data_IF_414627698047
#
_entry.id   IF_414627698047
#
_cell.length_a   1.000
_cell.length_b   1.000
_cell.length_c   1.000
_cell.angle_alpha   90.00
_cell.angle_beta   90.00
_cell.angle_gamma   90.00
#
_symmetry.space_group_name_H-M   'P 1'
#
loop_
_entity.id
_entity.type
_entity.pdbx_description
1 polymer ?
#
# COMPACT_ATOMS: atom_id res chain seq x y z
N UNK A 1 33.17 5.01 26.29
CA UNK A 1 32.52 4.07 26.50
C UNK A 1 31.24 4.43 25.38
N UNK A 2 32.28 4.30 23.78
CA UNK A 2 31.40 4.51 22.21
C UNK A 2 30.39 3.42 21.90
N UNK A 3 29.02 4.14 22.34
CA UNK A 3 27.96 3.42 22.12
C UNK A 3 27.45 3.35 20.67
N UNK A 4 28.28 3.20 19.99
CA UNK A 4 27.86 3.51 17.94
C UNK A 4 27.16 1.75 17.69
N UNK A 5 25.69 2.23 18.11
CA UNK A 5 25.20 0.52 17.32
C UNK A 5 24.56 0.62 16.00
N UNK A 6 25.59 -0.02 14.89
CA UNK A 6 25.56 -0.12 13.66
C UNK A 6 24.22 -0.14 13.45
N UNK A 7 23.05 0.74 12.75
CA UNK A 7 22.25 0.57 12.01
C UNK A 7 22.49 0.21 10.92
N UNK A 8 21.72 -1.09 10.96
CA UNK A 8 21.41 -1.92 9.93
C UNK A 8 20.58 -1.11 8.89
N UNK A 9 20.93 -1.08 8.21
CA UNK A 9 20.37 -0.67 6.89
C UNK A 9 19.23 -1.91 6.47
N UNK A 10 17.80 -1.08 6.68
CA UNK A 10 16.69 -2.68 6.25
C UNK A 10 16.19 -2.31 4.69
N UNK A 11 16.72 -3.76 4.13
CA UNK A 11 15.94 -3.03 2.25
C UNK A 11 14.39 -2.70 2.55
N UNK A 12 14.17 -2.08 1.80
CA UNK A 12 12.42 -1.77 1.67
C UNK A 12 11.81 -2.72 0.41
N UNK A 13 10.59 -3.33 0.59
CA UNK A 13 10.13 -4.18 -0.40
C UNK A 13 8.83 -4.18 -0.51
N UNK A 14 8.90 -3.49 -1.89
CA UNK A 14 7.66 -2.60 -2.29
C UNK A 14 6.72 -3.99 -3.26
N UNK A 15 5.37 -3.29 -2.45
CA UNK A 15 4.29 -3.97 -2.95
C UNK A 15 3.22 -3.24 -4.16
N UNK A 16 2.70 -3.73 -5.16
CA UNK A 16 2.23 -3.04 -6.10
C UNK A 16 0.50 -3.63 -6.45
N UNK A 17 -0.36 -3.40 -5.88
CA UNK A 17 -1.86 -3.77 -6.50
C UNK A 17 -2.22 -3.61 -7.64
N UNK A 18 -2.18 -2.41 -8.29
CA UNK A 18 -2.43 -2.11 -9.68
C UNK A 18 -0.94 -1.17 -10.30
N UNK A 19 -0.22 -2.74 -11.04
CA UNK A 19 1.35 -1.93 -11.33
C UNK A 19 1.13 -0.92 -12.33
N UNK A 20 0.05 -0.80 -13.08
CA UNK A 20 0.54 0.04 -14.57
C UNK A 20 0.00 1.22 -14.27
N UNK A 21 -1.12 1.11 -13.06
CA UNK A 21 -1.75 2.69 -12.80
C UNK A 21 -1.09 3.12 -11.81
N UNK A 22 -0.15 2.23 -10.72
CA UNK A 22 0.39 2.62 -9.64
C UNK A 22 1.62 3.48 -10.04
N UNK A 23 2.55 2.76 -11.16
CA UNK A 23 3.60 3.38 -11.58
C UNK A 23 3.29 4.67 -12.92
N UNK A 24 2.30 4.40 -12.93
CA UNK A 24 1.63 5.71 -13.80
C UNK A 24 1.34 7.48 -12.82
N UNK A 25 0.95 6.95 -11.83
CA UNK A 25 0.92 7.64 -10.77
C UNK A 25 1.82 8.28 -9.75
N UNK A 26 2.61 7.32 -10.09
CA UNK A 26 4.18 7.27 -9.42
C UNK A 26 4.61 7.16 -7.86
N UNK A 27 3.46 5.78 -7.36
CA UNK A 27 3.91 5.53 -5.81
C UNK A 27 3.72 3.76 -5.98
N UNK A 28 4.16 3.35 -4.97
CA UNK A 28 3.72 1.83 -4.92
C UNK A 28 2.57 1.96 -3.80
N UNK A 29 1.64 0.75 -3.89
CA UNK A 29 0.68 0.53 -3.25
C UNK A 29 1.52 0.24 -1.35
N UNK A 30 2.21 -0.34 -1.10
CA UNK A 30 2.96 -0.34 0.14
C UNK A 30 4.78 -1.06 0.08
N UNK A 31 5.13 -0.18 1.11
CA UNK A 31 6.13 -0.46 1.39
C UNK A 31 6.50 -1.64 2.70
N UNK A 32 7.12 -2.24 3.26
CA UNK A 32 7.77 -2.88 3.95
C UNK A 32 9.06 -2.56 4.24
N UNK A 33 9.77 -2.06 5.79
CA UNK A 33 10.99 -1.85 5.99
C UNK A 33 11.17 -2.25 7.30
N UNK A 34 11.95 -3.58 7.14
CA UNK A 34 11.99 -4.34 8.59
C UNK A 34 10.73 -4.66 8.74
N UNK A 35 9.95 -4.47 10.09
CA UNK A 35 8.59 -4.92 10.77
C UNK A 35 7.69 -4.01 10.32
N UNK A 36 7.73 -3.02 9.74
CA UNK A 36 6.85 -1.91 9.75
C UNK A 36 6.59 -1.95 8.05
N UNK A 37 4.72 -1.80 7.89
CA UNK A 37 4.11 -1.55 6.79
C UNK A 37 4.22 -0.62 6.54
N UNK A 38 4.18 0.20 5.97
CA UNK A 38 4.11 1.90 5.07
C UNK A 38 2.78 1.63 3.74
N UNK A 39 1.70 1.43 4.42
CA UNK A 39 0.22 1.38 3.11
C UNK A 39 -0.35 2.78 2.95
N UNK A 40 0.04 3.06 1.71
CA UNK A 40 -0.83 4.32 0.62
C UNK A 40 -1.86 4.19 1.09
N UNK A 41 -2.48 5.26 0.59
CA UNK A 41 -3.95 5.66 1.00
C UNK A 41 -5.08 4.86 0.27
N UNK A 42 -6.05 4.01 0.27
CA UNK A 42 -6.49 3.16 -0.38
C UNK A 42 -7.90 3.47 -0.41
N UNK A 43 -8.40 4.01 -1.54
CA UNK A 43 -9.21 4.77 -2.72
C UNK A 43 -10.49 3.54 -3.09
N UNK A 44 -11.73 3.71 -3.65
CA UNK A 44 -12.69 3.40 -4.43
C UNK A 44 -12.19 3.08 -5.77
N UNK A 45 -11.31 2.70 -6.62
CA UNK A 45 -11.00 2.71 -7.89
C UNK A 45 -11.08 1.21 -8.54
N UNK A 46 -10.76 0.58 -9.81
CA UNK A 46 -10.66 -0.03 -10.62
C UNK A 46 -9.10 -0.31 -10.60
N UNK A 47 -8.76 -1.26 -11.90
CA UNK A 47 -7.40 -1.29 -12.02
C UNK A 47 -6.78 -0.28 -13.26
N UNK A 48 -7.90 0.41 -13.81
CA UNK A 48 -7.54 1.64 -14.50
C UNK A 48 -7.34 2.79 -14.03
N UNK A 49 -7.66 3.01 -12.13
CA UNK A 49 -7.66 3.88 -11.74
C UNK A 49 -9.24 4.94 -12.38
N UNK A 50 -9.86 4.41 -12.19
CA UNK A 50 -11.75 5.02 -12.37
C UNK A 50 -11.76 4.79 -11.29
N UNK A 51 -12.67 5.16 -10.68
CA UNK A 51 -13.46 5.38 -9.23
C UNK A 51 -14.94 4.99 -9.56
N UNK A 52 -15.07 3.96 -8.58
CA UNK A 52 -15.79 3.15 -8.40
C UNK A 52 -16.90 3.20 -7.27
N UNK A 53 -17.96 2.72 -7.81
CA UNK A 53 -19.32 3.00 -6.80
C UNK A 53 -19.75 4.69 -6.37
N UNK A 54 -19.65 5.46 -7.45
CA UNK A 54 -19.80 6.87 -7.17
C UNK A 54 -21.07 6.82 -6.50
N UNK A 55 -21.45 7.98 -5.42
CA UNK A 55 -22.38 8.29 -5.10
C UNK A 55 -22.55 7.35 -3.83
N UNK A 56 -21.88 5.91 -3.64
CA UNK A 56 -22.13 5.02 -2.55
C UNK A 56 -20.97 4.59 -1.66
N UNK A 57 -20.92 6.04 -0.60
CA UNK A 57 -19.77 5.78 0.54
C UNK A 57 -19.84 4.36 1.46
N UNK A 58 -20.61 3.71 1.69
CA UNK A 58 -20.27 2.54 2.09
C UNK A 58 -19.78 1.34 0.78
N UNK A 59 -20.07 1.14 -0.37
CA UNK A 59 -19.34 0.48 -1.17
C UNK A 59 -17.80 1.21 -1.12
N UNK A 60 -17.51 2.38 -1.08
CA UNK A 60 -16.48 2.95 -1.22
C UNK A 60 -15.39 2.66 -0.25
N UNK A 61 -16.02 2.52 1.37
CA UNK A 61 -15.26 2.11 2.12
C UNK A 61 -15.03 0.42 2.73
N UNK A 62 -16.17 -0.30 2.14
CA UNK A 62 -15.97 -2.05 1.64
C UNK A 62 -14.42 -2.09 0.75
N UNK A 63 -14.47 -1.19 -0.29
CA UNK A 63 -13.54 -1.37 -1.11
C UNK A 63 -12.11 -1.06 -0.70
N UNK A 64 -12.35 0.14 0.15
CA UNK A 64 -10.63 0.55 0.27
C UNK A 64 -10.45 -0.54 1.90
N UNK A 65 -11.38 -0.93 2.57
CA UNK A 65 -10.77 -2.38 3.53
C UNK A 65 -10.62 -3.67 2.64
N UNK A 66 -11.08 -4.23 1.65
CA UNK A 66 -10.77 -4.82 0.89
C UNK A 66 -9.51 -4.51 0.05
N UNK A 67 -9.01 -3.57 -0.16
CA UNK A 67 -7.35 -3.14 -0.89
C UNK A 67 -6.84 -3.39 0.42
N UNK A 68 -6.88 -2.80 2.05
CA UNK A 68 -5.79 -3.60 2.84
C UNK A 68 -6.18 -4.60 3.52
N UNK A 69 -6.82 -5.33 3.17
CA UNK A 69 -6.60 -6.57 3.39
C UNK A 69 -5.99 -7.34 2.11
N UNK A 70 -5.71 -6.91 1.18
CA UNK A 70 -5.38 -7.63 -0.01
C UNK A 70 -3.39 -7.22 0.82
N UNK A 71 -3.43 -6.54 1.01
CA UNK A 71 -1.58 -5.80 1.27
C UNK A 71 -1.16 -6.49 2.03
N UNK A 72 -2.31 -6.82 3.32
CA UNK A 72 -1.68 -6.79 4.65
C UNK A 72 -1.50 -8.93 4.79
N UNK A 73 -2.54 -9.43 3.31
CA UNK A 73 -2.01 -10.67 3.29
C UNK A 73 -1.18 -10.61 2.60
N UNK A 74 -0.80 -9.91 1.72
CA UNK A 74 0.51 -10.07 1.50
C UNK A 74 1.88 -10.14 1.76
N UNK A 75 2.05 -9.25 2.86
CA UNK A 75 2.96 -8.98 3.98
C UNK A 75 2.87 -10.02 5.47
N UNK A 76 1.74 -10.88 5.67
CA UNK A 76 1.29 -11.47 6.79
C UNK A 76 0.14 -12.58 6.25
#
# INVERSE_FOLDING_TARGET
MDNSAEQKTETPEYFSLRPETEKAFGYSHAVKIGNDILISGAVSMDDAGKPTAVGDLAQQMKKCYSDLDKVLKHYG
#
